data_IF_936568898809
#
_entry.id   IF_936568898809
#
_cell.length_a   1.000
_cell.length_b   1.000
_cell.length_c   1.000
_cell.angle_alpha   90.00
_cell.angle_beta   90.00
_cell.angle_gamma   90.00
#
_symmetry.space_group_name_H-M   'P 1'
#
loop_
_entity.id
_entity.type
_entity.pdbx_description
1 polymer ?
#
# COMPACT_ATOMS: atom_id res chain seq x y z
N UNK A 1 18.09 0.12 -4.53
CA UNK A 1 16.92 0.39 -2.88
C UNK A 1 15.86 -0.48 -3.23
N UNK A 2 15.04 -1.26 -2.61
CA UNK A 2 14.23 -2.12 -3.20
C UNK A 2 12.77 -1.12 -2.56
N UNK A 3 11.45 -0.85 -3.37
CA UNK A 3 10.12 -0.78 -2.58
C UNK A 3 9.58 -2.28 -2.58
N UNK A 4 8.60 -2.37 -1.65
CA UNK A 4 7.88 -3.69 -1.56
C UNK A 4 5.88 -3.51 -1.18
N UNK A 5 5.37 -3.84 -2.20
CA UNK A 5 4.01 -3.86 -2.18
C UNK A 5 3.80 -4.49 -1.12
N UNK A 6 3.09 -4.50 -0.14
CA UNK A 6 2.77 -5.42 1.03
C UNK A 6 1.66 -6.14 0.88
N UNK A 7 0.91 -7.25 0.73
CA UNK A 7 -0.08 -7.86 0.64
C UNK A 7 -1.45 -7.26 2.00
N UNK A 8 -2.19 -6.94 1.77
CA UNK A 8 -3.17 -6.30 2.46
C UNK A 8 -3.46 -7.27 4.11
N UNK A 9 -2.80 -8.88 3.97
CA UNK A 9 -2.56 -9.92 4.83
C UNK A 9 -1.18 -9.65 5.35
N UNK A 10 -0.30 -8.67 4.84
CA UNK A 10 1.43 -9.41 4.95
C UNK A 10 1.39 -9.23 6.89
N UNK A 11 2.30 -10.23 7.03
CA UNK A 11 2.42 -10.29 8.51
C UNK A 11 2.75 -9.09 9.25
N UNK A 12 3.85 -8.30 8.31
CA UNK A 12 3.76 -6.92 9.15
C UNK A 12 2.82 -6.10 9.73
N UNK A 13 1.17 -6.35 9.22
CA UNK A 13 0.64 -5.40 9.33
C UNK A 13 -0.63 -6.00 10.34
N UNK A 14 -0.25 -7.77 11.08
CA UNK A 14 -1.07 -8.24 11.58
C UNK A 14 -1.10 -7.29 13.44
N UNK A 15 -0.30 -6.65 14.06
CA UNK A 15 -0.25 -5.87 15.29
C UNK A 15 -0.33 -4.75 14.47
N UNK A 16 -1.49 -4.21 14.28
CA UNK A 16 -1.78 -2.63 14.02
C UNK A 16 -1.41 -1.65 15.03
N UNK A 17 -1.41 -2.25 16.20
CA UNK A 17 -0.73 -1.12 17.46
C UNK A 17 1.01 -0.89 17.20
N UNK A 18 1.45 -1.91 17.06
CA UNK A 18 2.87 -1.89 16.64
C UNK A 18 3.51 -1.56 15.16
N UNK A 19 2.29 -1.21 13.68
CA UNK A 19 2.41 -0.80 13.19
C UNK A 19 2.26 0.84 12.88
N UNK A 20 1.53 1.16 14.32
CA UNK A 20 1.12 2.59 14.53
C UNK A 20 2.36 3.17 14.82
N UNK A 21 2.50 2.47 15.96
CA UNK A 21 3.79 3.03 17.53
C UNK A 21 5.43 2.81 16.32
N UNK A 22 5.64 2.09 15.48
CA UNK A 22 7.12 1.75 14.34
C UNK A 22 7.03 2.72 13.55
N UNK A 23 5.91 2.48 13.25
CA UNK A 23 6.12 3.40 11.60
C UNK A 23 5.39 4.53 11.30
N UNK A 24 4.14 5.09 12.26
CA UNK A 24 3.53 5.97 12.11
C UNK A 24 2.29 5.84 11.15
N UNK A 25 2.01 4.51 10.79
CA UNK A 25 0.63 4.10 10.03
C UNK A 25 -0.65 3.45 10.13
N UNK A 26 -1.54 4.23 9.97
CA UNK A 26 -2.59 3.36 10.04
C UNK A 26 -3.26 2.79 9.09
N UNK A 27 -3.35 1.28 9.47
CA UNK A 27 -3.75 0.37 8.80
C UNK A 27 -5.25 -0.23 8.66
N UNK A 28 -5.82 -0.37 8.21
CA UNK A 28 -7.34 -1.33 7.99
C UNK A 28 -7.68 -1.86 6.96
N UNK A 29 -8.08 -3.24 6.79
CA UNK A 29 -8.33 -3.83 5.53
C UNK A 29 -9.72 -3.32 5.46
N UNK A 30 -10.25 -2.80 4.51
CA UNK A 30 -11.32 -2.43 3.75
C UNK A 30 -12.50 -2.58 3.48
N UNK A 31 -12.20 -3.89 2.99
CA UNK A 31 -12.68 -4.55 2.17
C UNK A 31 -13.79 -4.70 2.32
N UNK A 32 -14.23 -5.08 3.81
CA UNK A 32 -15.57 -5.94 4.03
C UNK A 32 -16.19 -4.53 4.59
N UNK A 33 -15.85 -3.26 4.45
CA UNK A 33 -16.76 -2.33 4.59
C UNK A 33 -17.91 -2.02 3.25
N UNK A 34 -18.96 -1.36 3.79
CA UNK A 34 -19.71 -0.40 2.23
C UNK A 34 -19.17 0.06 1.93
N UNK A 35 -19.08 0.64 0.76
CA UNK A 35 -17.80 1.90 -0.10
C UNK A 35 -18.15 2.76 0.77
N UNK A 36 -19.34 3.14 0.77
CA UNK A 36 -19.60 4.65 1.32
C UNK A 36 -18.85 5.24 2.71
N UNK A 37 -18.18 3.96 4.04
CA UNK A 37 -17.50 3.62 4.78
C UNK A 37 -15.81 3.89 4.68
N UNK A 38 -15.41 3.33 3.62
CA UNK A 38 -14.21 3.25 3.51
C UNK A 38 -13.47 4.58 3.53
N UNK A 39 -12.39 4.77 4.23
CA UNK A 39 -11.45 5.71 4.28
C UNK A 39 -10.19 6.00 2.89
N UNK A 40 -10.17 4.74 2.57
CA UNK A 40 -8.91 4.83 1.21
C UNK A 40 -9.83 4.10 -0.04
N UNK A 41 -10.20 2.47 0.04
CA UNK A 41 -10.46 2.13 -0.75
C UNK A 41 -11.14 0.47 -0.48
N UNK A 42 -11.19 -0.13 -2.10
CA UNK A 42 -11.58 -1.67 -1.28
C UNK A 42 -10.24 -2.62 -1.21
N UNK A 43 -9.55 -2.45 -1.98
CA UNK A 43 -8.56 -3.42 -2.08
C UNK A 43 -6.69 -2.40 -1.97
N UNK A 44 -6.84 -2.01 -0.75
CA UNK A 44 -5.80 -1.16 -1.02
C UNK A 44 -3.98 -1.53 -0.30
N UNK A 45 -3.08 -1.41 -0.52
CA UNK A 45 -1.80 -2.53 -0.28
C UNK A 45 -0.69 -1.45 0.48
N UNK A 46 -0.11 -1.42 1.63
CA UNK A 46 0.68 -0.40 1.74
C UNK A 46 2.03 -0.65 1.10
N UNK A 47 2.86 0.78 1.11
CA UNK A 47 3.98 0.52 0.35
C UNK A 47 4.92 0.73 1.25
N UNK A 48 6.06 -0.34 1.01
CA UNK A 48 7.26 -0.27 2.38
C UNK A 48 8.04 -0.20 1.45
N UNK A 49 9.18 1.57 2.00
CA UNK A 49 10.60 1.72 1.26
C UNK A 49 11.32 2.25 2.05
N UNK A 50 12.78 1.84 2.06
CA UNK A 50 13.67 2.24 3.21
C UNK A 50 13.40 2.12 4.49
N UNK A 51 12.65 1.20 4.73
CA UNK A 51 11.81 0.69 6.01
C UNK A 51 11.35 1.58 6.79
N UNK A 52 10.40 2.46 5.68
CA UNK A 52 9.25 3.24 5.68
C UNK A 52 8.28 2.58 4.93
N UNK A 53 6.86 2.83 5.78
CA UNK A 53 5.58 2.75 5.33
C UNK A 53 4.87 4.18 4.22
N UNK A 54 5.67 3.88 3.15
CA UNK A 54 6.08 5.63 2.61
C UNK A 54 4.52 6.12 1.55
N UNK A 55 3.11 5.39 1.70
CA UNK A 55 2.07 5.57 1.14
C UNK A 55 1.14 4.08 0.78
N UNK A 56 0.28 4.01 0.39
CA UNK A 56 -1.22 3.44 -0.42
C UNK A 56 -1.17 3.73 -1.39
N UNK A 57 -1.92 2.57 -1.64
CA UNK A 57 -2.03 2.20 -3.26
C UNK A 57 -3.34 1.82 -3.29
N UNK A 58 -4.29 1.64 -4.73
CA UNK A 58 -5.19 0.92 -4.82
C UNK A 58 -4.93 0.70 -6.15
N UNK A 59 -4.89 -0.53 -6.79
CA UNK A 59 -4.80 -1.32 -8.04
C UNK A 59 -5.43 -2.14 -8.63
N UNK A 60 -5.79 -2.44 -9.85
CA UNK A 60 -6.41 -3.75 -10.17
C UNK A 60 -5.46 -3.85 -11.55
N UNK A 61 -5.52 -5.34 -11.63
CA UNK A 61 -4.91 -5.90 -13.17
C UNK A 61 -6.01 -6.20 -14.38
N UNK A 62 -5.75 -5.46 -15.00
CA UNK A 62 -6.46 -5.55 -16.70
C UNK A 62 -5.41 -5.91 -17.86
N UNK A 63 -5.66 -6.80 -18.92
CA UNK A 63 -5.17 -7.06 -19.79
C UNK A 63 -3.79 -7.46 -19.62
N UNK A 64 -3.03 -7.84 -18.77
CA UNK A 64 -2.02 -8.28 -18.34
C UNK A 64 -0.90 -6.55 -18.10
N UNK A 65 -1.81 -5.90 -17.41
CA UNK A 65 -1.13 -4.34 -17.20
C UNK A 65 -1.92 -4.41 -15.67
N UNK A 66 -0.93 -3.54 -14.85
CA UNK A 66 -1.45 -2.90 -13.61
C UNK A 66 -1.65 -1.73 -13.29
N UNK A 67 -3.19 -1.19 -13.35
CA UNK A 67 -3.60 0.05 -13.33
C UNK A 67 -3.78 0.20 -11.85
N UNK A 68 -3.01 1.46 -11.64
CA UNK A 68 -3.09 2.07 -10.08
C UNK A 68 -4.52 3.26 -10.12
N UNK A 69 -5.34 2.50 -9.33
CA UNK A 69 -6.64 3.74 -9.63
C UNK A 69 -6.26 4.43 -8.03
N UNK A 70 -5.76 4.25 -7.20
CA UNK A 70 -5.57 5.42 -6.48
C UNK A 70 -3.98 5.82 -5.57
N UNK A 71 -3.39 6.50 -5.27
CA UNK A 71 -2.00 6.67 -5.19
C UNK A 71 -2.20 7.71 -3.65
N UNK A 72 -1.63 7.14 -2.25
CA UNK A 72 -2.11 8.01 -1.38
C UNK A 72 -0.34 7.97 -0.62
N UNK A 73 0.71 9.42 -0.79
CA UNK A 73 1.86 9.17 0.08
C UNK A 73 1.24 9.22 1.47
N UNK A 74 2.21 8.73 2.32
CA UNK A 74 1.94 9.34 3.94
C UNK A 74 2.66 10.68 4.16
N UNK A 75 2.33 11.40 5.24
CA UNK A 75 2.40 12.82 5.24
C UNK A 75 3.92 13.26 5.55
N UNK A 76 4.65 13.87 4.83
CA UNK A 76 5.86 13.86 4.77
C UNK A 76 6.96 12.73 3.49
N UNK A 77 6.13 12.22 3.20
CA UNK A 77 6.88 10.95 2.52
C UNK A 77 6.61 10.91 0.94
N UNK A 78 7.62 11.11 -0.38
CA UNK A 78 7.31 10.80 -1.21
C UNK A 78 7.88 9.27 -1.78
N UNK A 79 6.66 9.08 -2.95
CA UNK A 79 6.57 7.76 -3.72
C UNK A 79 7.58 7.92 -4.94
N UNK A 80 8.68 7.01 -4.23
CA UNK A 80 9.80 7.35 -5.99
C UNK A 80 9.04 6.10 -6.98
N UNK A 81 8.75 6.67 -7.68
CA UNK A 81 8.08 6.46 -9.27
C UNK A 81 9.10 5.04 -9.54
N UNK A 82 10.19 5.08 -9.72
CA UNK A 82 11.09 4.24 -10.49
C UNK A 82 11.09 2.98 -9.67
N UNK A 83 11.24 3.40 -8.30
CA UNK A 83 11.05 1.67 -7.08
C UNK A 83 10.07 1.21 -7.36
N UNK A 84 8.53 2.09 -7.31
CA UNK A 84 7.08 1.67 -7.69
C UNK A 84 7.06 0.77 -8.92
N UNK A 85 7.42 1.33 -10.02
CA UNK A 85 7.49 0.30 -11.65
C UNK A 85 8.67 -0.63 -11.16
N UNK A 86 9.66 -0.36 -10.77
CA UNK A 86 10.48 -2.03 -10.62
C UNK A 86 9.46 -2.84 -9.57
N UNK A 87 8.85 -2.37 -8.70
CA UNK A 87 8.35 -3.45 -7.59
C UNK A 87 6.22 -4.02 -8.23
N UNK A 88 6.44 -3.32 -9.23
CA UNK A 88 5.29 -3.62 -10.07
C UNK A 88 5.31 -4.47 -11.46
N UNK A 89 6.91 -3.83 -11.78
CA UNK A 89 7.24 -5.37 -13.35
C UNK A 89 7.86 -6.79 -11.84
N UNK A 90 7.77 -7.02 -10.94
CA UNK A 90 7.37 -8.46 -10.40
C UNK A 90 6.19 -8.82 -9.98
N UNK A 91 5.03 -8.18 -10.11
CA UNK A 91 4.09 -8.78 -9.98
C UNK A 91 3.23 -9.54 -11.31
N UNK A 92 3.77 -8.62 -12.36
CA UNK A 92 3.88 -9.80 -13.78
C UNK A 92 4.26 -10.85 -14.06
#
# INVERSE_FOLDING_TARGET
DRLRILGPLDPLLWDRRLVSEVFGFEYVWEVYKPASKRRWGWYVVPLLHRGRLVGRMEAHTTAGRVVIDRLWPEDGARIDRQALDAAIALLC
#
